data_IF_549322785925
#
_entry.id   IF_549322785925
#
_cell.length_a   1.000
_cell.length_b   1.000
_cell.length_c   1.000
_cell.angle_alpha   90.00
_cell.angle_beta   90.00
_cell.angle_gamma   90.00
#
_symmetry.space_group_name_H-M   'P 1'
#
loop_
_entity.id
_entity.type
_entity.pdbx_description
1 polymer ?
#
# COMPACT_ATOMS: atom_id res chain seq x y z
N UNK A 1 10.32 3.58 -26.10
CA UNK A 1 10.88 3.69 -24.72
C UNK A 1 10.17 2.68 -23.88
N UNK A 2 10.38 2.43 -23.01
CA UNK A 2 10.18 1.41 -21.69
C UNK A 2 8.89 2.59 -20.91
N UNK A 3 7.89 1.59 -20.44
CA UNK A 3 6.68 2.08 -19.45
C UNK A 3 7.43 2.54 -18.54
N UNK A 4 7.19 3.55 -17.71
CA UNK A 4 7.72 3.99 -16.57
C UNK A 4 6.93 2.70 -15.71
N UNK A 5 7.43 2.74 -14.04
CA UNK A 5 6.45 1.78 -13.06
C UNK A 5 7.19 2.93 -11.82
N UNK A 6 6.42 3.60 -10.99
CA UNK A 6 7.21 3.54 -9.37
C UNK A 6 6.14 2.78 -9.07
N UNK A 7 7.67 2.27 -7.67
CA UNK A 7 7.05 1.62 -6.70
C UNK A 7 7.02 2.28 -5.49
N UNK A 8 5.97 2.05 -4.50
CA UNK A 8 5.75 2.60 -2.92
C UNK A 8 5.84 1.12 -2.05
N UNK A 9 6.76 1.11 -1.08
CA UNK A 9 6.60 0.45 -0.42
C UNK A 9 5.84 0.91 1.09
N UNK A 10 5.24 -0.16 1.90
CA UNK A 10 4.84 0.00 2.79
C UNK A 10 5.27 0.75 4.27
N UNK A 11 4.32 0.49 5.36
CA UNK A 11 4.29 1.16 6.90
C UNK A 11 5.89 0.31 7.27
N UNK A 12 6.75 1.22 7.86
CA UNK A 12 8.30 0.45 8.52
C UNK A 12 8.96 0.13 7.70
N UNK A 13 8.94 0.03 6.36
CA UNK A 13 9.67 -0.74 5.18
C UNK A 13 10.23 0.45 4.37
N UNK A 14 11.46 0.06 3.66
CA UNK A 14 11.91 0.86 2.18
C UNK A 14 11.77 0.16 1.29
N UNK A 15 12.69 0.31 0.43
CA UNK A 15 12.31 0.17 -1.07
C UNK A 15 13.25 -1.41 -1.24
N UNK A 16 13.91 -1.64 -0.64
CA UNK A 16 14.50 -3.15 -0.27
C UNK A 16 13.20 -4.31 -0.08
N UNK A 17 12.27 -3.74 0.61
CA UNK A 17 11.17 -4.65 0.60
C UNK A 17 9.98 -4.64 -0.89
N UNK A 18 10.38 -4.29 -1.31
CA UNK A 18 9.33 -4.33 -3.35
C UNK A 18 10.80 -4.38 -3.96
N UNK A 19 12.32 -4.65 -3.82
CA UNK A 19 13.02 -4.62 -4.32
C UNK A 19 13.06 -6.02 -5.42
N UNK A 20 12.46 -7.12 -5.28
CA UNK A 20 12.14 -8.30 -5.45
C UNK A 20 11.14 -7.94 -6.94
N UNK A 21 10.42 -7.36 -6.04
CA UNK A 21 9.05 -6.92 -7.51
C UNK A 21 10.04 -5.85 -8.36
N UNK A 22 10.37 -5.17 -7.90
CA UNK A 22 11.11 -4.33 -8.83
C UNK A 22 12.06 -4.78 -10.10
N UNK A 23 13.00 -5.69 -9.59
CA UNK A 23 13.62 -6.38 -10.57
C UNK A 23 12.86 -7.24 -11.76
N UNK A 24 11.58 -7.94 -11.24
CA UNK A 24 10.96 -8.97 -12.29
C UNK A 24 10.26 -7.49 -12.85
N UNK A 25 9.97 -6.63 -12.64
CA UNK A 25 9.24 -5.74 -13.49
C UNK A 25 10.27 -5.32 -14.53
N UNK A 26 11.26 -4.81 -14.43
CA UNK A 26 12.87 -4.80 -15.13
C UNK A 26 13.08 -5.22 -16.07
N UNK A 27 12.80 -6.99 -15.44
CA UNK A 27 12.95 -8.16 -16.42
C UNK A 27 12.18 -8.35 -17.30
N UNK A 28 10.93 -7.78 -17.81
CA UNK A 28 9.61 -7.64 -18.11
C UNK A 28 9.99 -6.92 -18.79
N UNK A 29 11.06 -6.01 -19.12
CA UNK A 29 11.26 -4.79 -19.50
C UNK A 29 10.60 -3.46 -19.38
N UNK A 30 9.74 -2.99 -18.24
CA UNK A 30 9.64 -1.68 -17.61
C UNK A 30 11.06 -0.73 -16.91
N UNK A 31 10.86 0.19 -16.95
CA UNK A 31 11.87 1.32 -16.05
C UNK A 31 11.06 1.16 -14.72
N UNK A 32 11.59 0.15 -13.77
CA UNK A 32 10.71 0.55 -12.64
C UNK A 32 11.92 1.43 -11.50
N UNK A 33 11.44 2.36 -10.76
CA UNK A 33 11.84 3.18 -10.04
C UNK A 33 10.97 3.15 -8.35
N UNK A 34 11.85 3.07 -7.18
CA UNK A 34 11.33 2.73 -5.98
C UNK A 34 11.67 4.57 -5.16
N UNK A 35 10.38 4.70 -4.79
CA UNK A 35 10.18 6.12 -4.38
C UNK A 35 10.14 5.65 -2.91
N UNK A 36 11.38 6.20 -2.02
CA UNK A 36 12.06 5.90 -0.76
C UNK A 36 11.53 6.94 0.35
N UNK A 37 10.68 6.81 1.19
CA UNK A 37 9.85 7.99 2.00
C UNK A 37 9.90 7.63 3.38
N UNK A 38 10.67 8.84 4.65
CA UNK A 38 10.05 8.38 6.14
C UNK A 38 9.17 7.85 6.76
N UNK A 39 8.68 6.69 5.94
CA UNK A 39 7.41 6.13 6.20
C UNK A 39 6.72 6.12 7.51
N UNK A 40 7.35 6.72 8.52
CA UNK A 40 7.04 6.57 10.15
C UNK A 40 7.11 8.14 10.35
N UNK A 41 7.31 9.02 9.87
CA UNK A 41 7.14 10.16 10.22
C UNK A 41 6.21 11.21 10.20
N UNK A 42 5.79 10.91 9.44
CA UNK A 42 4.31 12.33 8.38
C UNK A 42 2.92 11.38 8.96
N UNK A 43 2.23 12.17 9.00
CA UNK A 43 0.67 11.54 9.12
C UNK A 43 0.23 11.54 7.50
N UNK A 44 -0.65 10.76 7.08
CA UNK A 44 -1.37 10.21 5.64
C UNK A 44 -0.91 11.14 5.00
N UNK A 45 -1.44 12.58 5.02
CA UNK A 45 -1.66 13.61 4.27
C UNK A 45 -0.29 14.14 3.80
N UNK A 46 0.41 13.92 4.82
CA UNK A 46 1.99 14.64 4.44
C UNK A 46 2.81 13.92 3.95
N UNK A 47 2.26 12.56 3.67
CA UNK A 47 2.94 11.42 2.55
C UNK A 47 2.52 12.05 1.54
N UNK A 48 1.20 12.05 1.29
CA UNK A 48 0.70 12.29 -0.25
C UNK A 48 1.09 13.12 -0.61
N UNK A 49 1.18 14.61 -0.43
CA UNK A 49 1.90 15.90 -0.42
C UNK A 49 3.15 15.56 -0.97
N UNK A 50 3.55 14.91 -0.07
CA UNK A 50 5.68 14.95 -0.71
C UNK A 50 5.56 14.07 -1.83
N UNK A 51 4.57 12.95 -2.18
CA UNK A 51 4.82 12.19 -3.38
C UNK A 51 3.71 12.81 -4.40
N UNK A 52 3.39 13.49 -4.00
CA UNK A 52 2.65 14.14 -5.10
C UNK A 52 3.90 15.98 -6.15
N UNK A 53 4.99 16.18 -4.99
CA UNK A 53 6.13 17.12 -5.25
C UNK A 53 7.23 16.33 -5.81
N UNK A 54 7.11 15.15 -5.27
CA UNK A 54 8.43 14.29 -5.90
C UNK A 54 7.69 13.94 -7.51
N UNK A 55 6.49 13.72 -7.47
CA UNK A 55 5.94 13.64 -9.25
C UNK A 55 6.15 14.65 -9.60
N UNK A 56 5.91 15.91 -9.59
CA UNK A 56 6.07 17.12 -10.37
C UNK A 56 7.20 17.28 -10.61
N UNK A 57 8.55 16.58 -9.94
CA UNK A 57 9.53 17.13 -10.42
C UNK A 57 10.85 15.81 -11.39
N UNK A 58 9.64 15.05 -11.66
CA UNK A 58 10.15 13.60 -12.37
C UNK A 58 9.85 14.39 -13.85
N UNK A 59 11.14 13.68 -14.82
CA UNK A 59 10.55 13.80 -16.27
C UNK A 59 10.07 12.95 -16.96
N UNK A 60 9.10 12.48 -16.34
CA UNK A 60 8.45 10.96 -17.00
C UNK A 60 7.93 11.31 -18.88
N UNK A 61 8.28 10.32 -19.48
CA UNK A 61 7.80 10.74 -20.86
C UNK A 61 6.69 10.06 -21.47
N UNK A 62 5.79 9.72 -20.55
CA UNK A 62 4.30 8.79 -21.03
C UNK A 62 3.33 8.76 -19.87
N UNK A 63 3.01 8.18 -20.31
CA UNK A 63 1.68 7.71 -18.78
C UNK A 63 2.75 6.78 -17.58
N UNK A 64 2.47 7.12 -16.33
CA UNK A 64 3.38 6.42 -15.22
C UNK A 64 2.50 5.10 -14.89
N UNK A 65 2.82 3.92 -14.54
CA UNK A 65 2.25 3.06 -13.67
C UNK A 65 2.86 3.42 -12.12
N UNK A 66 1.85 2.71 -11.29
CA UNK A 66 2.20 2.40 -10.06
C UNK A 66 2.04 1.47 -9.50
N UNK A 67 3.02 0.99 -8.73
CA UNK A 67 2.66 -0.44 -7.47
C UNK A 67 2.66 0.26 -6.48
N UNK A 68 1.59 -0.28 -5.64
CA UNK A 68 1.95 0.11 -4.12
C UNK A 68 1.31 -0.91 -2.78
N UNK A 69 2.42 -1.02 -2.12
CA UNK A 69 2.20 -2.54 -1.21
C UNK A 69 1.60 -1.33 0.23
N UNK A 70 0.47 -2.08 0.46
CA UNK A 70 -0.45 -1.43 2.19
C UNK A 70 -0.28 0.15 2.25
N UNK A 71 0.59 0.31 3.24
CA UNK A 71 0.51 2.26 3.07
C UNK A 71 1.05 2.94 1.83
N UNK A 72 1.52 2.52 0.87
CA UNK A 72 2.31 2.84 -0.50
C UNK A 72 0.48 2.81 -1.19
N UNK A 73 0.05 1.87 -1.74
CA UNK A 73 -1.02 1.78 -2.09
C UNK A 73 -1.89 3.32 -1.52
N UNK A 74 -2.16 3.26 -0.15
CA UNK A 74 -2.91 4.67 0.00
C UNK A 74 -2.29 5.71 -0.26
N UNK A 75 -1.13 6.02 -0.11
CA UNK A 75 -0.71 7.51 -0.59
C UNK A 75 -0.68 7.38 -2.30
N UNK A 76 -0.58 6.30 -2.91
CA UNK A 76 -0.89 6.44 -4.53
C UNK A 76 -1.93 6.90 -4.86
N UNK A 77 -3.06 6.34 -4.10
CA UNK A 77 -4.78 6.71 -4.25
C UNK A 77 -4.66 8.09 -4.26
N UNK A 78 -4.01 8.50 -2.76
CA UNK A 78 -4.48 10.14 -2.44
C UNK A 78 -3.76 11.18 -3.33
N UNK A 79 -2.64 10.55 -3.58
CA UNK A 79 -1.73 11.16 -4.49
C UNK A 79 -2.34 11.57 -5.82
N UNK A 80 -3.43 10.66 -6.56
CA UNK A 80 -3.21 10.92 -8.22
C UNK A 80 -4.95 10.86 -8.03
N UNK A 81 -5.94 10.82 -6.98
CA UNK A 81 -7.40 10.93 -7.08
C UNK A 81 -7.86 12.03 -7.59
N UNK A 82 -7.69 13.20 -6.99
CA UNK A 82 -8.25 14.15 -7.82
C UNK A 82 -7.89 15.08 -9.04
N UNK A 83 -6.35 15.79 -8.85
CA UNK A 83 -5.34 16.21 -10.07
C UNK A 83 -3.91 15.43 -9.73
N UNK A 84 -4.15 14.56 -10.46
CA UNK A 84 -2.54 13.68 -10.68
C UNK A 84 -1.67 14.74 -11.08
N UNK A 85 -0.62 14.87 -10.62
CA UNK A 85 0.58 15.72 -11.48
C UNK A 85 1.52 15.02 -12.42
N UNK A 86 0.98 13.98 -12.79
CA UNK A 86 1.51 13.07 -13.82
C UNK A 86 0.22 12.32 -15.08
N UNK A 87 0.07 11.76 -15.85
CA UNK A 87 -0.18 10.87 -17.19
C UNK A 87 -0.47 9.50 -15.89
N UNK A 88 -1.61 9.31 -16.01
CA UNK A 88 -1.88 7.64 -14.69
C UNK A 88 -2.08 6.86 -16.05
N UNK A 89 -0.51 5.62 -16.18
CA UNK A 89 -0.98 4.21 -17.07
C UNK A 89 -1.95 3.58 -16.02
N UNK A 90 -1.57 2.14 -15.08
CA UNK A 90 -1.91 1.21 -14.30
C UNK A 90 -1.84 1.61 -12.83
N UNK A 91 -2.92 1.45 -12.18
CA UNK A 91 -2.46 1.52 -10.59
C UNK A 91 -2.53 -0.08 -10.06
N UNK A 92 -1.43 -0.43 -9.23
CA UNK A 92 -1.44 -1.66 -8.63
C UNK A 92 -1.80 -1.79 -7.13
N UNK A 93 -2.72 -2.05 -6.32
CA UNK A 93 -2.59 -2.16 -5.02
C UNK A 93 -2.15 -3.44 -4.44
N UNK A 94 -1.47 -3.62 -3.48
CA UNK A 94 -0.85 -4.89 -3.14
C UNK A 94 -1.15 -4.92 -1.12
N UNK A 95 -2.31 -5.55 -0.96
CA UNK A 95 -2.58 -5.79 0.47
C UNK A 95 -2.69 -4.10 0.98
N UNK A 96 -3.16 -3.01 0.48
CA UNK A 96 -3.64 -1.72 0.93
C UNK A 96 -4.76 -1.71 1.61
N UNK A 97 -4.90 -0.97 2.63
CA UNK A 97 -5.87 -1.21 3.58
C UNK A 97 -6.99 0.12 3.13
N UNK A 98 -7.46 -0.16 2.21
CA UNK A 98 -8.40 0.79 1.33
C UNK A 98 -9.73 1.17 2.05
N UNK A 99 -9.94 0.24 3.10
CA UNK A 99 -10.98 0.46 3.92
C UNK A 99 -10.80 0.47 5.57
N UNK A 100 -9.28 0.55 5.61
CA UNK A 100 -8.41 0.90 7.33
C UNK A 100 -7.72 -0.54 7.47
N UNK A 101 -7.37 -0.70 8.45
CA UNK A 101 -7.27 -2.27 9.04
C UNK A 101 -6.88 -2.19 10.02
N UNK A 102 -8.38 -3.38 10.54
CA UNK A 102 -8.76 -3.88 12.06
C UNK A 102 -7.54 -3.50 12.94
N UNK A 103 -6.45 -4.03 12.92
CA UNK A 103 -5.20 -4.15 13.64
C UNK A 103 -4.82 -2.60 14.04
N UNK A 104 -5.33 -1.85 13.31
CA UNK A 104 -4.96 -0.34 13.47
C UNK A 104 -5.55 0.06 14.46
N UNK A 105 -6.78 -0.03 14.59
CA UNK A 105 -8.74 0.68 14.94
C UNK A 105 -8.31 -0.05 16.55
N UNK A 106 -7.40 -1.53 16.58
CA UNK A 106 -7.57 -1.81 18.02
C UNK A 106 -6.21 -1.68 18.62
N UNK A 107 -5.18 -1.47 18.13
CA UNK A 107 -4.27 -0.94 18.47
C UNK A 107 -3.20 -0.22 18.57
N UNK A 108 -3.78 0.56 17.66
CA UNK A 108 -3.45 2.34 17.40
C UNK A 108 -4.02 3.27 18.85
N UNK A 109 -4.70 2.77 19.62
CA UNK A 109 -4.90 3.67 20.78
C UNK A 109 -3.85 3.31 21.97
N UNK A 110 -2.95 2.72 21.71
CA UNK A 110 -2.18 2.16 22.87
C UNK A 110 -1.19 3.00 22.99
N UNK A 111 -0.61 3.09 24.34
CA UNK A 111 0.45 4.30 24.19
C UNK A 111 1.52 4.41 23.26
N UNK A 112 2.12 2.93 23.42
CA UNK A 112 3.23 2.68 22.44
C UNK A 112 3.12 2.38 21.29
N UNK A 113 1.72 2.32 20.22
CA UNK A 113 1.82 1.77 18.86
C UNK A 113 2.37 3.08 18.27
N UNK A 114 2.22 4.60 18.51
CA UNK A 114 2.64 5.42 17.89
C UNK A 114 4.00 5.50 18.38
N UNK A 115 4.90 4.85 19.04
CA UNK A 115 5.93 5.16 18.82
C UNK A 115 7.31 3.68 18.14
N UNK A 116 6.32 2.85 17.91
CA UNK A 116 6.24 1.45 17.21
C UNK A 116 5.60 1.68 15.61
N UNK A 117 4.26 2.25 14.98
CA UNK A 117 4.13 2.15 13.82
C UNK A 117 4.28 4.08 13.24
N UNK A 118 4.84 4.93 14.05
CA UNK A 118 4.52 5.98 13.49
C UNK A 118 3.40 7.20 13.51
N UNK A 119 3.53 7.94 12.70
CA UNK A 119 2.40 8.79 12.90
C UNK A 119 1.27 8.70 11.61
N UNK A 120 1.40 8.17 10.63
CA UNK A 120 0.43 7.41 10.03
C UNK A 120 -1.00 6.15 10.76
N UNK A 121 -0.41 5.72 11.38
CA UNK A 121 -1.37 4.79 12.34
C UNK A 121 -2.74 5.25 12.12
N UNK A 122 -2.79 6.50 12.74
CA UNK A 122 -4.25 6.89 13.00
C UNK A 122 -4.72 7.34 12.38
N UNK A 123 -4.39 7.54 11.06
CA UNK A 123 -5.35 7.60 9.69
C UNK A 123 -5.41 6.95 9.16
N UNK A 124 -5.09 5.18 9.73
CA UNK A 124 -5.04 3.85 8.36
C UNK A 124 -6.09 2.99 9.78
N UNK A 125 -6.90 3.05 10.55
CA UNK A 125 -7.54 2.88 11.37
C UNK A 125 -9.03 2.61 10.27
N UNK A 126 -9.88 1.35 10.26
CA UNK A 126 -11.25 0.87 9.94
C UNK A 126 -11.61 2.57 9.78
N UNK A 127 -12.47 3.02 8.84
CA UNK A 127 -13.30 3.77 8.51
C UNK A 127 -12.66 4.94 8.93
N UNK A 128 -11.80 5.45 8.97
CA UNK A 128 -10.73 6.70 9.30
C UNK A 128 -10.97 7.59 8.59
N UNK A 129 -11.98 9.37 8.83
CA UNK A 129 -11.97 10.26 7.93
C UNK A 129 -10.67 10.62 6.94
N UNK A 130 -9.54 10.49 7.37
CA UNK A 130 -8.67 10.59 6.53
C UNK A 130 -8.24 9.39 5.27
N UNK A 131 -9.11 8.66 5.36
CA UNK A 131 -9.27 7.38 4.24
C UNK A 131 -10.28 7.40 3.60
N UNK A 132 -11.85 7.92 4.32
CA UNK A 132 -13.07 7.85 3.38
C UNK A 132 -13.26 9.38 2.69
N UNK A 133 -12.27 10.19 3.20
CA UNK A 133 -11.82 11.66 1.85
C UNK A 133 -11.24 11.53 1.00
N UNK A 134 -10.56 10.11 0.91
CA UNK A 134 -9.50 10.25 -0.31
C UNK A 134 -10.61 9.54 -1.67
N UNK A 135 -10.07 10.33 -2.75
CA UNK A 135 -11.09 10.12 -3.60
C UNK A 135 -10.36 8.54 -4.34
N UNK A 136 -10.94 8.20 -5.74
CA UNK A 136 -9.90 6.99 -6.63
C UNK A 136 -9.98 7.85 -7.41
N UNK A 137 -8.67 7.26 -7.87
CA UNK A 137 -7.95 7.54 -9.19
C UNK A 137 -8.90 7.22 -10.67
N UNK A 138 -8.56 7.74 -11.74
CA UNK A 138 -9.32 7.73 -13.00
C UNK A 138 -8.40 6.85 -13.54
N UNK A 139 -8.24 5.21 -13.29
CA UNK A 139 -7.69 4.90 -14.08
C UNK A 139 -7.54 3.23 -13.93
N UNK A 140 -7.24 2.11 -14.72
CA UNK A 140 -7.17 0.60 -14.62
C UNK A 140 -6.82 0.41 -13.10
N UNK A 141 -7.42 0.01 -12.18
CA UNK A 141 -6.95 -0.50 -10.48
C UNK A 141 -7.05 -1.91 -10.44
N UNK A 142 -5.60 -2.55 -10.41
CA UNK A 142 -5.52 -3.80 -9.96
C UNK A 142 -5.66 -4.14 -8.50
N UNK A 143 -5.94 -5.11 -7.54
CA UNK A 143 -6.02 -5.40 -6.35
C UNK A 143 -5.28 -6.54 -5.83
N UNK A 144 -4.83 -6.54 -5.43
CA UNK A 144 -4.02 -8.10 -4.91
C UNK A 144 -3.99 -8.48 -3.40
N UNK A 145 -4.80 -8.70 -2.94
CA UNK A 145 -4.93 -9.07 -1.77
C UNK A 145 -4.21 -10.38 -0.84
N UNK A 146 -3.44 -10.36 0.26
CA UNK A 146 -2.99 -11.68 0.91
C UNK A 146 -3.95 -12.63 1.60
N UNK A 147 -4.22 -13.64 1.77
CA UNK A 147 -5.14 -14.74 2.53
C UNK A 147 -4.25 -15.26 4.14
N UNK A 148 -2.57 -14.93 3.91
CA UNK A 148 -1.83 -16.18 4.82
C UNK A 148 -1.52 -15.52 6.25
N UNK A 149 -2.63 -15.74 6.84
CA UNK A 149 -3.20 -14.59 8.27
C UNK A 149 -1.74 -14.81 9.35
N UNK A 150 -0.98 -16.11 9.06
CA UNK A 150 0.11 -16.42 10.39
C UNK A 150 1.37 -16.54 9.61
N UNK A 151 2.46 -15.91 9.68
CA UNK A 151 3.93 -16.22 9.75
C UNK A 151 4.58 -15.63 10.96
N UNK A 152 5.74 -16.99 11.06
CA UNK A 152 6.01 -17.14 12.14
C UNK A 152 7.38 -16.07 12.12
N UNK A 153 7.45 -15.33 11.89
CA UNK A 153 8.75 -14.31 11.98
C UNK A 153 8.31 -12.83 11.85
N UNK A 154 6.60 -12.88 11.63
CA UNK A 154 6.11 -11.27 11.85
C UNK A 154 5.60 -11.40 13.10
N UNK A 155 5.88 -10.51 14.39
CA UNK A 155 5.29 -10.04 15.67
C UNK A 155 3.71 -9.92 15.51
N UNK A 156 3.26 -8.92 14.61
CA UNK A 156 1.82 -8.35 14.20
C UNK A 156 1.31 -10.05 14.31
N UNK A 157 1.54 -11.17 13.76
CA UNK A 157 1.00 -12.52 13.67
C UNK A 157 0.74 -13.09 14.47
N UNK A 158 1.87 -13.05 15.70
CA UNK A 158 0.93 -13.89 16.68
C UNK A 158 -0.01 -12.41 17.68
N UNK A 159 0.04 -11.31 17.37
CA UNK A 159 -1.00 -10.49 17.98
C UNK A 159 -2.52 -10.53 17.22
N UNK A 160 -2.67 -11.13 16.20
CA UNK A 160 -3.76 -11.61 14.88
C UNK A 160 -3.92 -12.78 15.35
N UNK A 161 -3.53 -13.77 15.73
CA UNK A 161 -3.95 -15.29 16.16
C UNK A 161 -5.39 -15.40 17.13
N UNK A 162 -5.54 -14.35 17.65
CA UNK A 162 -6.62 -14.42 18.89
C UNK A 162 -7.87 -13.65 17.86
N UNK A 163 -7.52 -12.92 16.74
CA UNK A 163 -8.71 -12.30 16.24
C UNK A 163 -9.61 -12.97 15.33
N UNK A 164 -10.73 -12.56 15.01
CA UNK A 164 -11.83 -12.84 14.47
C UNK A 164 -12.19 -14.10 13.55
N UNK A 165 -12.46 -15.48 14.49
CA UNK A 165 -12.78 -16.47 13.70
C UNK A 165 -13.75 -16.40 12.88
N UNK A 166 -13.39 -16.18 11.29
CA UNK A 166 -14.00 -16.27 10.13
C UNK A 166 -13.77 -15.38 9.28
N UNK A 167 -13.11 -14.24 9.38
CA UNK A 167 -12.77 -13.70 8.48
C UNK A 167 -11.50 -13.29 7.70
N UNK A 168 -11.42 -13.86 6.44
CA UNK A 168 -10.04 -13.74 5.52
C UNK A 168 -9.17 -12.67 6.02
N UNK A 169 -7.90 -12.72 6.07
CA UNK A 169 -7.05 -11.54 6.69
C UNK A 169 -5.63 -11.82 5.96
N UNK A 170 -5.09 -11.06 5.58
CA UNK A 170 -3.24 -11.56 5.40
C UNK A 170 -2.29 -11.22 6.55
N UNK A 171 -2.78 -11.34 7.92
CA UNK A 171 -1.95 -11.09 8.82
C UNK A 171 -2.42 -9.77 9.69
N UNK A 172 -2.54 -8.81 8.75
CA UNK A 172 -2.37 -7.54 9.34
C UNK A 172 -3.86 -6.26 8.47
N UNK A 173 -3.99 -7.08 7.27
CA UNK A 173 -5.17 -6.50 6.58
C UNK A 173 -6.91 -7.54 5.98
N UNK A 174 -7.36 -6.91 6.28
CA UNK A 174 -8.81 -8.06 5.96
C UNK A 174 -8.72 -8.11 5.03
N UNK A 175 -8.73 -9.45 3.80
CA UNK A 175 -9.37 -9.60 2.47
C UNK A 175 -10.71 -8.17 2.09
N UNK A 176 -11.77 -8.07 2.87
CA UNK A 176 -12.71 -7.05 2.85
C UNK A 176 -12.41 -5.44 2.92
N UNK A 177 -11.36 -5.62 3.72
CA UNK A 177 -11.11 -3.95 3.66
C UNK A 177 -9.95 -3.75 2.67
N UNK A 178 -9.07 -4.61 1.74
CA UNK A 178 -8.38 -4.45 1.00
C UNK A 178 -9.19 -3.44 -0.39
N UNK A 179 -10.38 -4.32 -0.46
CA UNK A 179 -11.59 -3.75 -1.63
C UNK A 179 -11.81 -1.89 -1.78
N UNK A 180 -11.66 -1.68 -2.74
CA UNK A 180 -11.86 -0.16 -3.60
C UNK A 180 -12.88 -0.19 -4.26
N UNK A 181 -14.26 0.45 -4.20
CA UNK A 181 -15.18 0.87 -4.92
C UNK A 181 -14.72 1.36 -6.39
N UNK A 182 -14.83 0.78 -7.79
CA UNK A 182 -13.64 1.56 -9.11
C UNK A 182 -12.64 0.81 -9.56
N UNK A 183 -12.12 -0.03 -8.83
CA UNK A 183 -11.40 -1.20 -9.24
C UNK A 183 -11.47 -1.94 -10.17
N UNK A 184 -10.76 -2.26 -11.20
CA UNK A 184 -11.01 -2.34 -12.50
C UNK A 184 -10.97 -4.35 -12.12
N UNK A 185 -9.73 -4.96 -11.23
CA UNK A 185 -9.46 -6.00 -11.33
C UNK A 185 -9.63 -6.44 -9.63
N UNK A 186 -9.66 -7.61 -8.81
CA UNK A 186 -8.77 -8.05 -7.57
C UNK A 186 -8.60 -9.60 -7.76
N UNK A 187 -7.60 -9.63 -7.47
CA UNK A 187 -7.09 -11.54 -6.70
C UNK A 187 -7.08 -11.48 -5.26
N UNK A 188 -7.01 -12.58 -5.05
CA UNK A 188 -6.67 -13.20 -3.63
C UNK A 188 -5.62 -13.98 -4.08
N UNK A 189 -4.04 -14.20 -2.89
CA UNK A 189 -3.42 -15.14 -2.80
C UNK A 189 -2.50 -15.57 -1.52
N UNK A 190 -2.68 -16.30 -1.72
CA UNK A 190 -2.14 -17.08 -0.09
C UNK A 190 -0.55 -16.89 -0.07
N UNK A 191 -0.68 -15.25 0.11
CA UNK A 191 0.99 -15.06 0.96
C UNK A 191 0.61 -13.79 1.96
N UNK A 192 1.45 -13.64 3.03
CA UNK A 192 1.06 -12.91 4.22
C UNK A 192 1.65 -11.55 4.24
N UNK A 193 1.18 -10.53 4.47
CA UNK A 193 0.95 -9.21 4.45
C UNK A 193 2.52 -8.72 4.25
N UNK A 194 3.71 -9.37 5.02
CA UNK A 194 5.08 -8.83 5.06
C UNK A 194 5.92 -8.88 3.59
N UNK A 195 5.18 -10.31 3.29
CA UNK A 195 6.22 -11.04 2.46
C UNK A 195 5.65 -11.16 0.93
N UNK A 196 4.06 -10.44 0.78
CA UNK A 196 3.38 -10.57 -0.43
C UNK A 196 4.20 -10.16 -1.70
N UNK A 197 4.99 -8.69 -1.54
CA UNK A 197 6.25 -8.63 -2.38
C UNK A 197 6.93 -9.29 -3.11
N UNK A 198 7.27 -10.65 -2.53
CA UNK A 198 8.22 -11.64 -2.60
C UNK A 198 7.77 -12.90 -3.02
N UNK A 199 6.18 -12.76 -3.04
CA UNK A 199 5.79 -14.09 -3.36
C UNK A 199 6.08 -14.38 -5.21
N UNK A 200 5.81 -15.87 -5.38
CA UNK A 200 6.17 -16.14 -6.81
C UNK A 200 5.41 -15.91 -7.85
N UNK A 201 3.97 -16.11 -7.38
CA UNK A 201 2.74 -15.97 -7.73
C UNK A 201 2.18 -15.04 -8.44
#
# INVERSE_FOLDING_TARGET
>A
MSDQVVLLHGLGRSCASVARLQSGLEEMGFAALCWSYPSRRRRLAGHIEAFREWLRRQAFAGPVHFVGHSLGGIIIRGALADTPPVAIGRIVMIASPNQGAGVVSRFGRWPFSRAIFGLPLQDLGEKSPALMSLGVPEAEIGIIAGLRHFHPLNAISYVNLFHRAGHQHDGTVELANTQLEGATDSIAIDAHHTFICDHDE
#
